data_IF_230316057539
#
_entry.id   IF_230316057539
#
_cell.length_a   1.000
_cell.length_b   1.000
_cell.length_c   1.000
_cell.angle_alpha   90.00
_cell.angle_beta   90.00
_cell.angle_gamma   90.00
#
_symmetry.space_group_name_H-M   'P 1'
#
loop_
_entity.id
_entity.type
_entity.pdbx_description
1 polymer ?
#
# COMPACT_ATOMS: atom_id res chain seq x y z
N UNK A 1 6.05 24.83 -25.25
CA UNK A 1 5.01 24.91 -24.41
C UNK A 1 5.36 24.60 -22.97
N UNK A 2 5.04 25.51 -22.16
CA UNK A 2 4.84 25.80 -20.82
C UNK A 2 4.10 25.30 -20.11
N UNK A 3 4.05 24.26 -19.65
CA UNK A 3 3.00 23.44 -19.23
C UNK A 3 2.41 24.39 -18.11
N UNK A 4 1.20 24.41 -16.97
CA UNK A 4 0.90 24.87 -15.86
C UNK A 4 1.44 23.67 -15.22
N UNK A 5 2.17 24.31 -13.87
CA UNK A 5 3.01 23.46 -13.34
C UNK A 5 2.07 22.60 -12.28
N UNK A 6 0.71 22.75 -12.33
CA UNK A 6 -0.67 22.65 -11.57
C UNK A 6 -0.78 21.04 -12.30
N UNK A 7 -0.36 21.16 -13.57
CA UNK A 7 -1.10 20.09 -14.84
C UNK A 7 0.44 19.05 -14.32
N UNK A 8 1.82 19.40 -14.62
CA UNK A 8 2.46 18.69 -14.22
C UNK A 8 2.84 17.73 -13.03
N UNK A 9 2.33 18.59 -12.27
CA UNK A 9 1.80 17.54 -10.64
C UNK A 9 1.01 16.51 -10.63
N UNK A 10 -0.06 17.24 -11.04
CA UNK A 10 -1.31 16.18 -11.16
C UNK A 10 -1.32 14.84 -12.27
N UNK A 11 -0.22 14.99 -13.64
CA UNK A 11 0.25 14.06 -14.08
C UNK A 11 1.27 13.09 -13.10
N UNK A 12 1.99 13.66 -12.58
CA UNK A 12 2.78 13.37 -11.56
C UNK A 12 2.02 12.53 -10.68
N UNK A 13 0.90 12.72 -10.36
CA UNK A 13 -0.11 12.23 -9.16
C UNK A 13 -0.35 11.22 -9.66
N UNK A 14 -0.90 11.13 -11.10
CA UNK A 14 -2.05 10.13 -11.78
C UNK A 14 -1.67 9.23 -12.94
N UNK A 15 -0.41 9.69 -13.48
CA UNK A 15 0.51 8.78 -14.17
C UNK A 15 0.79 7.59 -13.69
N UNK A 16 0.02 6.43 -13.17
CA UNK A 16 0.21 4.93 -13.31
C UNK A 16 0.27 4.49 -14.78
N UNK A 17 -0.45 4.86 -15.66
CA UNK A 17 -0.89 4.23 -17.04
C UNK A 17 -0.95 5.61 -18.05
N UNK A 18 0.36 5.19 -18.61
CA UNK A 18 0.70 5.85 -20.11
C UNK A 18 1.18 4.81 -21.29
N UNK A 19 1.12 4.36 -21.18
CA UNK A 19 1.80 2.87 -21.82
C UNK A 19 0.68 1.55 -22.47
N UNK A 20 -0.71 2.03 -22.68
CA UNK A 20 -1.73 1.24 -23.61
C UNK A 20 -1.26 1.74 -24.86
N UNK A 21 0.04 1.43 -25.62
CA UNK A 21 0.10 1.00 -26.65
C UNK A 21 1.74 0.44 -27.18
N UNK A 22 1.52 -0.69 -27.71
CA UNK A 22 2.91 -1.21 -28.12
C UNK A 22 4.35 -1.70 -27.08
N UNK A 23 4.34 -2.82 -27.18
CA UNK A 23 4.98 -3.80 -26.67
C UNK A 23 6.62 -3.15 -26.03
N UNK A 24 6.50 -3.29 -24.96
CA UNK A 24 7.67 -2.85 -24.22
C UNK A 24 7.76 -1.69 -23.00
N UNK A 25 8.07 -2.81 -21.80
CA UNK A 25 7.65 -1.62 -20.39
C UNK A 25 6.51 -1.01 -19.83
N UNK A 26 5.81 -2.17 -19.25
CA UNK A 26 5.18 -1.77 -18.39
C UNK A 26 5.58 -0.56 -16.97
N UNK A 27 4.65 0.83 -17.17
CA UNK A 27 4.71 2.15 -16.80
C UNK A 27 5.62 2.17 -15.22
N UNK A 28 7.21 2.28 -15.75
CA UNK A 28 7.62 2.63 -14.05
C UNK A 28 6.64 3.53 -13.05
N UNK A 29 6.60 2.53 -11.51
CA UNK A 29 5.82 3.51 -10.60
C UNK A 29 5.59 4.95 -10.73
N UNK A 30 4.54 5.53 -10.86
CA UNK A 30 4.57 7.08 -10.76
C UNK A 30 5.68 7.44 -10.25
N UNK A 31 6.58 8.81 -10.73
CA UNK A 31 8.20 9.28 -10.99
C UNK A 31 7.84 9.36 -9.27
N UNK A 32 6.97 10.49 -8.77
CA UNK A 32 6.70 10.88 -7.57
C UNK A 32 6.61 9.35 -6.22
N UNK A 33 6.44 8.82 -6.26
CA UNK A 33 6.38 8.01 -5.55
C UNK A 33 7.94 7.06 -4.91
N UNK A 34 8.65 7.59 -6.06
CA UNK A 34 9.84 7.47 -5.68
C UNK A 34 10.82 8.37 -4.65
N UNK A 35 9.99 9.71 -4.42
CA UNK A 35 10.76 10.40 -3.68
C UNK A 35 10.38 9.86 -2.44
N UNK A 36 12.37 10.93 -1.94
CA UNK A 36 11.95 10.27 0.07
C UNK A 36 11.05 11.48 0.62
N UNK A 37 9.91 10.00 1.51
CA UNK A 37 9.41 10.86 2.57
C UNK A 37 8.84 12.55 2.75
N UNK A 38 10.36 13.11 3.11
CA UNK A 38 10.25 14.27 3.29
C UNK A 38 9.76 15.18 1.80
N UNK A 39 10.86 14.71 0.72
CA UNK A 39 10.26 15.22 -0.47
C UNK A 39 8.55 15.39 -1.05
N UNK A 40 8.30 13.72 -0.94
CA UNK A 40 6.87 13.69 -1.18
C UNK A 40 6.28 14.80 -0.53
N UNK A 41 5.58 14.76 0.86
CA UNK A 41 5.37 15.45 1.78
C UNK A 41 5.31 17.22 1.32
N UNK A 42 6.62 17.60 0.70
CA UNK A 42 7.08 18.89 0.20
C UNK A 42 6.17 18.99 -1.13
N UNK A 43 5.87 18.61 -1.97
CA UNK A 43 5.43 18.38 -2.92
C UNK A 43 4.09 18.29 -3.06
N UNK A 44 3.20 17.48 -2.26
CA UNK A 44 1.81 17.41 -2.09
C UNK A 44 1.30 18.89 -0.60
N UNK A 45 2.01 19.12 -0.11
CA UNK A 45 1.85 20.78 0.16
C UNK A 45 2.05 21.82 -1.04
N UNK A 46 3.27 21.46 -2.26
CA UNK A 46 3.01 22.69 -3.31
C UNK A 46 1.87 22.56 -3.83
N UNK A 47 1.67 21.11 -4.00
CA UNK A 47 -0.05 20.59 -4.82
C UNK A 47 -1.11 21.28 -4.35
N UNK A 48 -1.27 21.46 -2.96
CA UNK A 48 -2.22 22.23 -2.48
C UNK A 48 -2.53 23.55 -2.95
N UNK A 49 -1.40 24.54 -2.56
CA UNK A 49 -1.31 25.59 -3.11
C UNK A 49 -1.73 25.97 -4.44
N UNK A 50 -1.17 25.02 -5.42
CA UNK A 50 -1.39 24.86 -6.80
C UNK A 50 -2.95 24.51 -7.38
N UNK A 51 -3.59 24.75 -6.48
CA UNK A 51 -4.81 24.21 -6.60
C UNK A 51 -5.45 22.90 -7.34
N UNK A 52 -4.13 21.77 -7.20
CA UNK A 52 -4.40 20.55 -7.78
C UNK A 52 -5.61 19.83 -6.59
N UNK A 53 -6.77 18.69 -7.08
CA UNK A 53 -7.31 18.73 -6.63
C UNK A 53 -7.52 17.45 -5.27
N UNK A 54 -8.38 17.64 -3.96
CA UNK A 54 -8.32 17.61 -3.03
C UNK A 54 -8.02 15.66 -3.76
N UNK A 55 -8.84 15.42 -4.88
CA UNK A 55 -8.88 13.53 -4.76
C UNK A 55 -7.79 13.12 -5.13
N UNK A 56 -7.10 13.46 -6.38
CA UNK A 56 -5.86 13.13 -6.60
C UNK A 56 -4.96 13.28 -5.75
N UNK A 57 -4.41 13.96 -4.74
CA UNK A 57 -3.32 14.41 -3.69
C UNK A 57 -4.10 13.09 -2.37
N UNK A 58 -5.45 13.00 -2.42
CA UNK A 58 -5.71 11.78 -1.69
C UNK A 58 -5.15 10.52 -2.01
N UNK A 59 -5.29 9.97 -3.38
CA UNK A 59 -4.91 8.98 -4.23
C UNK A 59 -3.40 9.01 -4.35
N UNK A 60 -2.74 9.90 -4.85
CA UNK A 60 -1.92 10.01 -4.32
C UNK A 60 -0.86 9.53 -3.06
N UNK A 61 -1.59 10.18 -1.87
CA UNK A 61 -1.04 9.84 -0.75
C UNK A 61 -1.38 8.73 -0.37
N UNK A 62 -2.55 7.62 -0.62
CA UNK A 62 -2.32 6.27 -0.84
C UNK A 62 -1.37 5.49 -1.16
N UNK A 63 -1.32 5.80 -2.48
CA UNK A 63 -0.13 5.51 -3.32
C UNK A 63 0.95 5.42 -2.79
N UNK A 64 1.02 6.65 -2.31
CA UNK A 64 2.83 6.61 -1.46
C UNK A 64 2.80 6.23 -0.15
N UNK A 65 1.52 5.98 0.52
CA UNK A 65 1.90 4.63 1.63
C UNK A 65 1.51 2.98 0.75
N UNK A 66 1.42 2.77 0.33
CA UNK A 66 1.43 1.40 -0.27
C UNK A 66 3.12 1.07 -0.57
N UNK A 67 3.72 2.32 -1.21
CA UNK A 67 5.16 2.28 -1.84
C UNK A 67 5.91 2.09 -0.59
N UNK A 68 5.49 2.71 0.66
CA UNK A 68 6.10 3.06 1.91
C UNK A 68 6.16 1.89 2.65
N UNK A 69 4.97 0.86 2.51
CA UNK A 69 4.91 -0.46 2.97
C UNK A 69 6.25 -1.64 2.44
N UNK A 70 6.57 -1.17 1.18
CA UNK A 70 7.55 -1.89 0.02
C UNK A 70 8.80 -1.17 1.28
N UNK A 71 9.31 -0.06 1.07
CA UNK A 71 10.41 0.18 1.84
C UNK A 71 11.10 0.15 3.40
N UNK A 72 9.50 -0.24 3.98
CA UNK A 72 9.54 -0.72 5.63
C UNK A 72 10.05 -2.11 5.40
N UNK A 73 9.03 -2.51 4.30
CA UNK A 73 8.99 -4.16 4.50
C UNK A 73 10.78 -4.79 4.31
N UNK A 74 11.62 -3.88 3.09
CA UNK A 74 12.60 -4.06 2.54
C UNK A 74 13.97 -4.05 3.71
N UNK A 75 13.88 -2.70 4.36
CA UNK A 75 14.66 -2.43 5.58
C UNK A 75 14.36 -3.38 6.68
N UNK A 76 13.02 -3.65 7.11
CA UNK A 76 12.98 -4.84 8.19
C UNK A 76 13.32 -6.25 7.63
N UNK A 77 13.50 -6.57 6.17
CA UNK A 77 14.01 -7.98 6.32
C UNK A 77 15.70 -7.91 5.93
N UNK A 78 16.34 -6.30 5.79
CA UNK A 78 17.54 -6.35 5.90
C UNK A 78 18.22 -6.46 7.44
N UNK A 79 16.92 -5.88 8.32
CA UNK A 79 17.43 -6.04 9.62
C UNK A 79 17.21 -7.51 10.60
N UNK A 80 16.25 -8.65 9.60
CA UNK A 80 15.60 -9.68 10.00
C UNK A 80 16.80 -10.32 10.45
N UNK A 81 17.04 -11.23 11.48
CA UNK A 81 17.54 -13.04 11.09
C UNK A 81 17.54 -13.56 10.05
N UNK A 82 17.61 -14.30 9.31
CA UNK A 82 17.90 -15.18 8.42
C UNK A 82 16.92 -16.21 8.77
N UNK A 83 16.65 -16.18 9.90
CA UNK A 83 15.33 -17.26 10.58
C UNK A 83 13.98 -16.99 10.17
N UNK A 84 13.74 -16.07 10.24
CA UNK A 84 12.79 -15.27 10.62
C UNK A 84 11.46 -14.97 9.28
N UNK A 85 10.02 -16.03 9.38
CA UNK A 85 9.62 -15.94 8.67
C UNK A 85 8.84 -15.02 7.76
N UNK A 86 8.66 -15.03 6.85
CA UNK A 86 7.88 -13.75 6.31
C UNK A 86 6.42 -13.43 6.98
N UNK A 87 5.88 -14.61 7.14
CA UNK A 87 4.66 -14.44 8.16
C UNK A 87 5.11 -13.38 9.22
N UNK A 88 5.94 -13.32 9.92
CA UNK A 88 6.52 -12.44 11.17
C UNK A 88 6.20 -10.85 10.77
N UNK A 89 7.13 -10.47 9.55
CA UNK A 89 7.02 -9.76 9.19
C UNK A 89 5.50 -8.60 9.28
N UNK A 90 4.46 -9.11 8.79
CA UNK A 90 3.24 -8.82 8.28
C UNK A 90 2.32 -8.58 9.83
N UNK A 91 2.65 -9.14 10.82
CA UNK A 91 2.52 -9.17 12.57
C UNK A 91 1.27 -9.95 12.38
N UNK A 92 0.93 -10.75 11.92
CA UNK A 92 -0.53 -11.08 12.18
C UNK A 92 -1.59 -10.54 10.98
N UNK A 93 -1.34 -9.28 10.48
CA UNK A 93 -2.13 -8.78 9.27
C UNK A 93 -2.80 -9.58 8.73
N UNK A 94 -2.64 -10.42 8.62
CA UNK A 94 -3.36 -11.23 7.20
C UNK A 94 -4.55 -12.15 7.45
N UNK A 95 -4.30 -12.29 9.22
CA UNK A 95 -5.08 -13.32 9.49
C UNK A 95 -5.45 -12.96 11.02
N UNK A 96 -6.24 -13.35 11.57
CA UNK A 96 -6.77 -13.56 12.96
C UNK A 96 -6.93 -15.03 13.01
N UNK A 97 -6.76 -15.36 14.69
CA UNK A 97 -7.18 -16.87 15.13
C UNK A 97 -8.49 -16.75 15.45
N UNK A 98 -9.38 -17.43 14.78
CA UNK A 98 -10.25 -17.69 15.22
C UNK A 98 -10.62 -18.65 16.31
N UNK A 99 -10.68 -17.41 17.74
CA UNK A 99 -10.86 -17.67 18.91
C UNK A 99 -9.44 -18.56 19.40
N UNK A 100 -8.60 -17.37 20.66
CA UNK A 100 -7.89 -18.71 21.68
C UNK A 100 -8.87 -18.72 22.73
N UNK A 101 -10.13 -20.01 22.72
CA UNK A 101 -10.52 -20.46 23.13
C UNK A 101 -9.53 -21.08 24.45
N UNK A 102 -9.70 -20.72 25.98
CA UNK A 102 -8.81 -21.10 26.69
C UNK A 102 -8.96 -22.46 27.00
N UNK A 103 -8.72 -23.73 26.07
CA UNK A 103 -8.59 -24.82 26.50
C UNK A 103 -8.62 -26.62 25.99
N UNK A 104 -8.26 -25.49 24.70
CA UNK A 104 -8.20 -26.83 23.64
C UNK A 104 -7.12 -27.04 23.09
N UNK A 105 -6.06 -27.89 23.35
CA UNK A 105 -4.90 -28.26 22.88
C UNK A 105 -5.16 -29.08 21.39
N UNK A 106 -5.54 -28.96 20.31
CA UNK A 106 -5.39 -29.98 19.52
C UNK A 106 -6.21 -29.46 18.28
N UNK A 107 -7.36 -28.59 18.19
CA UNK A 107 -8.00 -27.95 17.34
C UNK A 107 -7.12 -27.22 16.25
N UNK A 108 -6.67 -27.35 14.96
CA UNK A 108 -6.23 -26.43 13.89
C UNK A 108 -6.98 -25.00 13.99
N UNK A 109 -6.06 -24.01 14.03
CA UNK A 109 -7.00 -22.63 14.15
C UNK A 109 -7.07 -22.46 12.91
N UNK A 110 -8.56 -22.71 12.39
CA UNK A 110 -9.18 -21.97 11.24
C UNK A 110 -8.54 -20.56 11.07
N UNK A 111 -7.34 -19.92 10.45
CA UNK A 111 -7.08 -18.82 10.25
C UNK A 111 -8.25 -17.93 8.81
N UNK A 112 -8.63 -17.35 9.52
CA UNK A 112 -9.77 -16.48 8.25
C UNK A 112 -9.05 -14.92 8.27
N UNK A 113 -8.53 -15.10 6.60
CA UNK A 113 -8.08 -14.07 5.89
C UNK A 113 -8.57 -12.69 6.62
N UNK A 114 -7.68 -11.60 6.70
CA UNK A 114 -8.21 -9.83 6.71
C UNK A 114 -8.87 -9.73 5.35
N UNK A 115 -10.01 -9.25 5.59
CA UNK A 115 -10.47 -8.40 4.22
C UNK A 115 -10.48 -6.65 4.72
N UNK A 116 -10.35 -6.30 5.40
CA UNK A 116 -9.38 -4.98 5.97
C UNK A 116 -8.61 -5.07 6.85
N UNK A 117 -7.60 -3.93 6.72
CA UNK A 117 -6.40 -3.70 7.80
C UNK A 117 -6.77 -1.76 7.71
N UNK A 118 -6.85 -1.34 8.99
CA UNK A 118 -6.17 -0.13 9.57
C UNK A 118 -4.87 0.69 9.33
N UNK A 119 -4.81 1.76 8.92
CA UNK A 119 -3.60 2.21 8.82
C UNK A 119 -2.92 2.07 10.97
N UNK A 120 -3.63 2.40 11.40
CA UNK A 120 -3.51 2.21 12.63
C UNK A 120 -3.18 0.80 13.42
N UNK A 121 -3.06 -0.48 12.52
CA UNK A 121 -3.03 -1.94 12.97
C UNK A 121 -1.64 -1.93 12.36
N UNK A 122 -1.22 -1.02 10.89
CA UNK A 122 0.10 -0.60 10.16
C UNK A 122 0.92 -0.97 11.08
N UNK A 123 0.86 0.24 12.50
CA UNK A 123 1.76 1.02 13.20
C UNK A 123 2.36 0.14 14.23
N UNK A 124 1.78 -0.87 14.41
CA UNK A 124 1.69 -2.30 15.50
C UNK A 124 2.81 -3.18 14.78
N UNK A 125 3.18 -2.64 13.42
CA UNK A 125 3.89 -3.60 12.92
C UNK A 125 5.11 -2.99 12.26
N UNK A 126 6.24 -3.68 11.38
CA UNK A 126 7.46 -3.52 10.73
C UNK A 126 7.00 -2.73 9.96
N UNK A 127 5.76 -2.79 8.83
CA UNK A 127 5.56 -2.26 7.62
C UNK A 127 5.14 -0.88 7.61
N UNK A 128 5.19 0.08 8.64
CA UNK A 128 5.07 0.73 8.71
C UNK A 128 5.77 1.71 10.10
N UNK A 129 6.58 2.34 10.24
CA UNK A 129 7.48 2.70 11.67
C UNK A 129 6.67 4.06 12.09
N UNK A 130 7.33 4.09 13.06
CA UNK A 130 6.78 5.46 13.67
C UNK A 130 6.98 6.89 13.64
N UNK A 131 8.32 6.44 13.06
CA UNK A 131 8.94 7.70 11.88
C UNK A 131 8.15 8.13 11.06
N UNK A 132 7.95 7.42 10.12
CA UNK A 132 7.48 6.60 8.92
C UNK A 132 5.91 7.38 9.14
N UNK A 133 5.22 7.13 9.80
CA UNK A 133 3.77 7.46 10.07
C UNK A 133 3.80 8.74 10.60
N UNK A 134 4.63 9.26 11.95
CA UNK A 134 4.63 10.72 12.10
C UNK A 134 5.25 11.61 11.21
N UNK A 135 5.49 11.48 10.05
CA UNK A 135 5.54 12.04 9.12
C UNK A 135 4.94 12.34 8.46
N UNK A 136 4.11 11.31 7.84
CA UNK A 136 2.81 11.08 6.62
C UNK A 136 1.69 11.67 7.92
N UNK A 137 1.60 11.91 8.92
CA UNK A 137 0.39 12.14 9.89
C UNK A 137 0.69 13.90 9.66
N UNK A 138 1.66 14.28 9.11
CA UNK A 138 1.80 16.20 8.50
C UNK A 138 1.06 16.44 7.55
N UNK A 139 0.73 15.71 6.76
CA UNK A 139 -0.17 16.16 5.74
C UNK A 139 -1.95 15.68 5.85
N UNK A 140 -2.30 16.75 5.14
CA UNK A 140 -4.01 17.06 5.83
C UNK A 140 -4.79 15.44 5.14
N UNK A 141 -4.00 15.29 3.78
CA UNK A 141 -5.40 13.97 2.74
C UNK A 141 -4.57 12.18 3.75
N UNK A 142 -3.12 12.73 4.55
CA UNK A 142 -2.90 11.38 5.10
C UNK A 142 -3.84 11.16 6.55
N UNK A 143 -4.18 12.37 6.94
CA UNK A 143 -5.35 12.28 8.44
C UNK A 143 -6.96 11.85 7.60
N UNK A 144 -7.13 12.25 6.08
CA UNK A 144 -8.34 11.97 5.63
C UNK A 144 -8.20 10.42 5.74
N UNK A 145 -7.45 9.40 5.12
CA UNK A 145 -7.30 8.32 5.02
C UNK A 145 -7.54 7.55 6.18
N UNK A 146 -6.78 8.29 7.43
CA UNK A 146 -7.07 7.31 8.97
C UNK A 146 -8.68 8.18 9.43
N UNK A 147 -9.13 8.34 8.72
CA UNK A 147 -10.41 8.48 8.84
C UNK A 147 -11.66 7.44 8.95
N UNK A 148 -11.73 6.84 9.81
CA UNK A 148 -13.11 5.54 9.62
C UNK A 148 -14.03 5.69 8.50
N UNK A 149 -14.42 6.85 9.09
CA UNK A 149 -15.57 7.20 7.92
C UNK A 149 -15.12 6.85 6.38
N UNK A 150 -13.54 7.11 6.03
CA UNK A 150 -13.06 6.43 4.57
C UNK A 150 -12.96 5.05 4.37
N UNK A 151 -14.42 4.38 4.18
CA UNK A 151 -14.06 2.81 4.49
C UNK A 151 -13.60 2.08 3.26
N UNK A 152 -13.13 2.69 2.20
CA UNK A 152 -12.35 2.05 1.27
C UNK A 152 -11.12 1.72 1.62
N UNK A 153 -10.35 2.62 2.52
CA UNK A 153 -9.00 2.43 2.98
C UNK A 153 -8.34 1.00 2.90
N UNK A 154 -9.54 0.46 4.21
CA UNK A 154 -9.08 -0.71 4.97
C UNK A 154 -9.09 -1.77 3.88
N UNK A 155 -9.89 -2.21 3.32
CA UNK A 155 -10.37 -3.18 2.25
C UNK A 155 -9.24 -2.95 1.01
N UNK A 156 -8.67 -1.51 0.51
CA UNK A 156 -7.71 -1.80 -0.56
C UNK A 156 -6.13 -1.57 0.47
N UNK A 157 -6.08 -1.53 1.40
CA UNK A 157 -5.17 -2.03 2.22
C UNK A 157 -4.87 -3.09 2.50
N UNK A 158 -5.93 -3.91 2.90
CA UNK A 158 -6.18 -5.54 2.67
C UNK A 158 -5.75 -6.25 1.63
N UNK A 159 -6.32 -5.59 0.36
CA UNK A 159 -6.13 -5.80 -1.14
C UNK A 159 -4.27 -6.01 -1.20
N UNK A 160 -3.80 -5.11 -0.95
CA UNK A 160 -2.47 -4.98 -1.10
C UNK A 160 -1.38 -5.55 -0.37
N UNK A 161 -1.93 -5.92 0.51
CA UNK A 161 -1.17 -6.72 1.24
C UNK A 161 -1.12 -8.48 1.45
N UNK A 162 -2.00 -8.91 0.95
CA UNK A 162 -2.24 -10.13 0.52
C UNK A 162 -1.61 -10.23 -1.12
N UNK A 163 -1.53 -9.36 -1.87
CA UNK A 163 -0.97 -9.29 -3.31
C UNK A 163 0.88 -9.49 -2.68
N UNK A 164 1.19 -8.42 -1.87
CA UNK A 164 2.91 -8.61 -1.76
C UNK A 164 3.04 -9.58 -0.68
N UNK A 165 2.50 -9.88 -0.20
CA UNK A 165 2.93 -11.72 0.83
C UNK A 165 2.67 -12.15 0.06
N UNK A 166 1.80 -12.67 -0.87
CA UNK A 166 1.93 -13.67 -1.95
C UNK A 166 3.45 -13.74 -2.95
N UNK A 167 4.34 -12.38 -3.19
CA UNK A 167 4.93 -12.09 -3.91
C UNK A 167 6.15 -12.23 -3.12
N UNK A 168 6.29 -11.70 -2.17
CA UNK A 168 7.29 -11.87 -1.16
C UNK A 168 8.03 -13.05 -0.75
N UNK A 169 6.63 -13.67 -0.69
CA UNK A 169 7.12 -15.41 -0.16
C UNK A 169 7.62 -16.34 -1.14
N UNK A 170 7.22 -16.01 -2.67
CA UNK A 170 7.26 -16.43 -3.77
C UNK A 170 8.87 -16.23 -4.63
N UNK A 171 9.45 -14.82 -4.16
CA UNK A 171 10.53 -14.02 -4.23
C UNK A 171 10.93 -13.07 -3.35
N UNK A 172 11.71 -13.16 -2.20
CA UNK A 172 11.82 -12.03 -0.97
C UNK A 172 12.70 -11.23 -1.04
N UNK A 173 13.79 -11.09 -2.34
CA UNK A 173 14.92 -10.55 -2.69
C UNK A 173 14.56 -9.57 -3.82
N UNK A 174 13.15 -9.14 -4.49
CA UNK A 174 13.01 -7.87 -4.74
C UNK A 174 13.23 -6.54 -4.80
N UNK A 175 13.86 -5.45 -4.85
CA UNK A 175 14.22 -4.27 -4.72
C UNK A 175 13.13 -3.39 -4.52
N UNK A 176 12.36 -2.35 -3.77
CA UNK A 176 11.54 -2.09 -3.29
C UNK A 176 10.59 -1.66 -4.76
N UNK A 177 10.99 -1.20 -5.38
CA UNK A 177 10.13 -0.56 -6.84
C UNK A 177 9.78 -1.79 -7.96
N UNK A 178 10.61 -3.47 -7.63
CA UNK A 178 10.27 -4.14 -8.67
C UNK A 178 9.30 -5.24 -7.89
N UNK A 179 9.18 -5.24 -6.09
CA UNK A 179 8.25 -5.22 -5.52
C UNK A 179 6.82 -5.00 -5.69
N UNK A 180 7.06 -3.17 -5.77
CA UNK A 180 5.46 -2.42 -5.55
C UNK A 180 4.87 -2.83 -7.14
N UNK A 181 6.06 -3.01 -8.16
CA UNK A 181 5.42 -3.09 -9.75
C UNK A 181 5.04 -4.92 -9.95
N UNK A 182 5.65 -5.58 -9.11
CA UNK A 182 4.75 -6.97 -9.13
C UNK A 182 3.38 -7.14 -8.52
N UNK A 183 3.51 -6.13 -7.37
CA UNK A 183 2.16 -6.04 -6.38
C UNK A 183 1.06 -5.50 -7.33
N UNK A 184 1.33 -4.11 -8.07
CA UNK A 184 0.42 -3.77 -9.45
C UNK A 184 0.37 -4.50 -10.53
N UNK A 185 1.20 -5.29 -10.81
CA UNK A 185 1.06 -6.41 -12.12
C UNK A 185 -0.05 -7.78 -11.34
N UNK A 186 -0.42 -7.28 -10.30
CA UNK A 186 -2.39 -8.11 -9.71
C UNK A 186 -3.05 -6.90 -10.76
N UNK A 187 -3.82 -7.83 -11.41
CA UNK A 187 -4.90 -6.97 -12.25
C UNK A 187 -5.89 -6.34 -11.26
N UNK A 188 -6.30 -6.82 -9.85
CA UNK A 188 -7.14 -5.91 -9.03
C UNK A 188 -6.58 -5.26 -8.14
N UNK A 189 -5.22 -5.31 -7.86
CA UNK A 189 -4.75 -4.29 -7.63
C UNK A 189 -4.11 -3.12 -8.05
N UNK A 190 -3.98 -3.04 -9.52
CA UNK A 190 -3.99 -2.55 -10.24
C UNK A 190 -5.36 -1.59 -10.57
N UNK A 191 -6.39 -2.09 -10.71
CA UNK A 191 -7.64 -1.12 -10.48
C UNK A 191 -8.07 -0.47 -9.27
N UNK A 192 -7.68 -1.05 -8.45
CA UNK A 192 -7.50 -0.47 -7.15
C UNK A 192 -6.39 0.62 -6.69
N UNK A 193 -5.25 0.64 -7.37
CA UNK A 193 -4.45 1.38 -7.12
C UNK A 193 -5.19 2.79 -7.89
N UNK A 194 -5.66 2.95 -8.87
CA UNK A 194 -6.38 3.84 -9.80
C UNK A 194 -7.53 4.61 -9.31
N UNK A 195 -8.33 3.62 -8.53
CA UNK A 195 -9.58 4.24 -8.35
C UNK A 195 -9.83 3.24 -6.96
N UNK A 196 -9.28 3.30 -5.84
CA UNK A 196 -9.36 2.74 -4.76
C UNK A 196 -10.54 2.87 -3.89
N UNK A 197 -11.17 4.16 -3.94
CA UNK A 197 -12.48 4.49 -3.65
C UNK A 197 -13.41 3.22 -3.89
N UNK A 198 -13.12 2.52 -5.14
CA UNK A 198 -14.25 1.27 -5.70
C UNK A 198 -14.00 0.32 -4.79
N UNK A 199 -13.26 0.16 -4.00
CA UNK A 199 -12.98 -1.00 -3.54
C UNK A 199 -13.92 -1.18 -2.46
N UNK A 200 -14.30 -2.77 -1.96
CA UNK A 200 -15.08 -2.88 -1.73
C UNK A 200 -14.30 -4.56 -0.30
N UNK A 201 -15.04 -5.00 0.57
CA UNK A 201 -14.60 -5.93 1.39
C UNK A 201 -14.89 -7.50 0.28
N UNK A 202 -15.57 -7.20 -0.76
CA UNK A 202 -16.02 -8.12 -1.15
C UNK A 202 -15.04 -8.87 -2.77
N UNK A 203 -14.47 -7.22 -2.87
CA UNK A 203 -13.18 -7.20 -4.03
C UNK A 203 -11.81 -8.08 -3.50
N UNK A 204 -11.60 -7.93 -1.91
CA UNK A 204 -10.46 -8.56 -1.19
C UNK A 204 -10.88 -10.30 -0.84
N UNK A 205 -12.46 -10.57 -0.92
CA UNK A 205 -13.01 -11.81 -0.31
C UNK A 205 -12.90 -12.75 -2.43
N UNK A 206 -12.21 -12.09 -3.21
CA UNK A 206 -12.20 -12.50 -4.64
C UNK A 206 -11.01 -13.47 -4.62
N UNK A 207 -9.90 -12.07 -4.23
CA UNK A 207 -8.75 -12.59 -4.37
C UNK A 207 -8.20 -13.97 -3.52
N UNK A 208 -9.15 -13.53 -2.17
CA UNK A 208 -9.12 -14.65 -1.15
C UNK A 208 -8.47 -15.78 -1.58
N UNK A 209 -9.62 -16.19 -2.48
CA UNK A 209 -9.71 -17.64 -3.23
C UNK A 209 -9.39 -18.00 -4.29
N UNK A 210 -8.16 -17.17 -4.83
CA UNK A 210 -7.09 -17.81 -5.46
C UNK A 210 -5.80 -17.47 -5.09
N UNK A 211 -5.77 -17.20 -3.35
CA UNK A 211 -4.32 -17.53 -2.76
C UNK A 211 -4.24 -18.50 -2.50
#
# INVERSE_FOLDING_TARGET
>A
PVWPLATVLAGSFEELDSSCDDGGERGMAAPLLRYPLPGFITILKAASVLSVDMDSRRRATFRRLLYLICEELEKAADQAPYSQSVAQLFGGLLGRPLSTSPGVIGEQSEWKPAVSVSIESLRLTSLLSAASYSMMSRAEEFRYLEDPSTVWVGPAIALFLHALFSIVTTNPRKGVSETFQAVMGTKLVENTLLRPEKVDHDDVRSVLSWI
#
